data_IF_422387147321
#
_entry.id   IF_422387147321
#
_cell.length_a   1.000
_cell.length_b   1.000
_cell.length_c   1.000
_cell.angle_alpha   90.00
_cell.angle_beta   90.00
_cell.angle_gamma   90.00
#
_symmetry.space_group_name_H-M   'P 1'
#
loop_
_entity.id
_entity.type
_entity.pdbx_description
1 polymer ?
#
# COMPACT_ATOMS: atom_id res chain seq x y z
N UNK A 1 -1.49 -15.83 7.07
CA UNK A 1 -1.24 -14.86 8.14
C UNK A 1 -0.68 -13.44 7.52
N UNK A 2 -0.82 -11.90 8.08
CA UNK A 2 -0.68 -11.16 7.26
C UNK A 2 -0.55 -10.01 8.66
N UNK A 3 0.32 -8.88 8.23
CA UNK A 3 0.58 -8.29 8.87
C UNK A 3 0.45 -6.23 8.39
N UNK A 4 0.01 -5.55 9.18
CA UNK A 4 0.02 -3.49 8.37
C UNK A 4 0.66 -3.48 9.11
N UNK A 5 1.69 -2.12 8.03
CA UNK A 5 2.50 -1.55 9.17
C UNK A 5 2.48 -0.49 8.43
N UNK A 6 2.41 1.03 8.74
CA UNK A 6 2.53 2.45 8.23
C UNK A 6 3.41 2.27 7.25
N UNK A 7 3.13 3.33 6.47
CA UNK A 7 4.12 3.20 5.20
C UNK A 7 5.71 4.03 5.57
N UNK A 8 5.07 5.47 6.91
CA UNK A 8 6.04 5.97 7.95
C UNK A 8 7.54 4.28 7.97
N UNK A 9 6.89 3.80 8.65
CA UNK A 9 7.80 2.52 9.57
C UNK A 9 8.30 1.97 8.45
N UNK A 10 7.82 1.19 7.23
CA UNK A 10 8.36 0.53 5.81
C UNK A 10 9.66 1.54 5.23
N UNK A 11 9.32 3.43 5.31
CA UNK A 11 10.26 3.87 4.71
C UNK A 11 11.84 3.91 5.90
N UNK A 12 11.44 3.54 7.56
CA UNK A 12 12.67 3.97 7.98
C UNK A 12 13.56 2.44 8.09
N UNK A 13 12.56 0.98 7.68
CA UNK A 13 13.31 0.01 8.01
C UNK A 13 12.94 -0.59 6.53
N UNK A 14 13.02 -0.44 5.19
CA UNK A 14 13.11 -1.28 4.20
C UNK A 14 13.04 -2.72 4.09
N UNK A 15 14.33 -3.18 5.27
CA UNK A 15 14.57 -4.36 5.28
C UNK A 15 13.64 -5.48 5.67
N UNK A 16 12.40 -4.94 6.41
CA UNK A 16 11.23 -5.39 6.89
C UNK A 16 10.28 -6.15 5.93
N UNK A 17 10.35 -5.41 4.43
CA UNK A 17 9.40 -5.74 3.89
C UNK A 17 10.29 -7.15 3.11
N UNK A 18 11.58 -7.36 2.85
CA UNK A 18 12.22 -8.56 2.66
C UNK A 18 11.63 -9.52 3.72
N UNK A 19 12.05 -9.25 4.90
CA UNK A 19 11.84 -10.16 6.07
C UNK A 19 10.43 -10.84 6.50
N UNK A 20 9.22 -9.86 6.15
CA UNK A 20 8.04 -10.54 5.78
C UNK A 20 7.63 -11.03 5.34
N UNK A 21 8.33 -10.61 3.60
CA UNK A 21 7.96 -11.67 2.83
C UNK A 21 8.69 -13.04 2.85
N UNK A 22 9.65 -13.02 3.47
CA UNK A 22 10.60 -14.39 3.75
C UNK A 22 9.63 -15.78 4.49
N UNK A 23 9.13 -14.59 5.25
CA UNK A 23 8.36 -15.33 6.45
C UNK A 23 6.81 -15.86 5.68
N UNK A 24 6.53 -15.93 4.42
CA UNK A 24 5.90 -16.31 4.02
C UNK A 24 4.42 -15.33 4.34
N UNK A 25 4.10 -14.30 4.77
CA UNK A 25 3.18 -13.21 5.17
C UNK A 25 3.27 -12.12 4.29
N UNK A 26 1.86 -12.03 4.57
CA UNK A 26 1.39 -10.86 3.65
C UNK A 26 1.34 -9.39 4.34
N UNK A 27 1.93 -8.57 3.66
CA UNK A 27 2.28 -7.40 3.57
C UNK A 27 1.30 -6.26 3.37
N UNK A 28 0.56 -5.25 4.01
CA UNK A 28 -0.45 -4.52 3.72
C UNK A 28 0.52 -3.15 4.11
N UNK A 29 0.81 -2.06 3.55
CA UNK A 29 1.01 -0.92 3.98
C UNK A 29 -0.42 0.32 4.65
N UNK A 30 -0.35 0.68 5.62
CA UNK A 30 -0.70 1.79 6.23
C UNK A 30 -0.43 3.21 5.90
N UNK A 31 -1.34 3.82 5.15
CA UNK A 31 -1.16 5.02 3.94
C UNK A 31 -2.17 6.07 4.89
N UNK A 32 -2.82 5.70 5.89
CA UNK A 32 -3.89 6.88 6.81
C UNK A 32 -3.25 7.85 7.76
N UNK A 33 -2.14 7.98 7.44
CA UNK A 33 -1.17 9.12 8.02
C UNK A 33 -0.20 9.82 6.94
N UNK A 34 -0.61 9.61 5.84
CA UNK A 34 -0.23 9.81 4.81
C UNK A 34 -0.84 11.40 4.42
N UNK A 35 0.00 12.36 4.30
CA UNK A 35 -0.86 13.29 3.58
C UNK A 35 -1.16 12.95 2.16
N UNK A 36 -1.91 12.13 1.72
CA UNK A 36 -2.37 11.93 0.19
C UNK A 36 -3.44 13.32 0.64
N UNK A 37 -3.28 14.30 -0.03
CA UNK A 37 -4.48 15.28 -0.22
C UNK A 37 -5.18 14.89 -0.64
N UNK A 38 -6.67 14.78 -0.35
CA UNK A 38 -7.81 14.75 -1.53
C UNK A 38 -7.65 16.30 -1.99
N UNK A 39 -6.53 16.40 -3.20
CA UNK A 39 -6.65 16.76 -4.88
C UNK A 39 -7.76 16.52 -5.49
N UNK A 40 -8.80 17.09 -5.47
CA UNK A 40 -9.88 16.75 -6.20
C UNK A 40 -9.33 16.05 -7.89
N UNK A 41 -10.70 15.21 -8.35
CA UNK A 41 -10.63 14.30 -9.47
C UNK A 41 -11.05 15.92 -9.85
N UNK A 42 -10.37 16.36 -11.49
CA UNK A 42 -10.65 16.73 -12.10
C UNK A 42 -11.25 15.77 -13.23
N UNK A 43 -12.70 16.10 -13.67
CA UNK A 43 -13.04 15.06 -14.50
C UNK A 43 -12.31 15.00 -15.78
N UNK A 44 -11.75 14.19 -16.52
CA UNK A 44 -11.02 13.84 -17.81
C UNK A 44 -10.17 12.95 -17.94
N UNK A 45 -10.43 12.09 -19.05
CA UNK A 45 -9.89 11.36 -19.76
C UNK A 45 -8.24 10.89 -19.49
N UNK A 46 -7.92 10.02 -19.13
CA UNK A 46 -7.01 8.95 -18.95
C UNK A 46 -6.93 7.58 -18.05
N UNK A 47 -6.83 6.69 -18.87
CA UNK A 47 -6.78 5.46 -18.29
C UNK A 47 -5.59 4.99 -18.41
N UNK A 48 -5.51 5.26 -16.74
CA UNK A 48 -3.88 4.92 -16.65
C UNK A 48 -3.56 4.68 -14.67
N UNK A 49 -3.96 3.21 -14.29
CA UNK A 49 -3.72 3.37 -12.86
C UNK A 49 -2.92 4.41 -11.72
N UNK A 50 -4.45 4.85 -10.98
CA UNK A 50 -3.93 6.03 -9.62
C UNK A 50 -2.84 5.04 -9.07
N UNK A 51 -1.98 4.16 -9.35
CA UNK A 51 -1.12 3.02 -8.68
C UNK A 51 0.23 3.58 -7.61
N UNK A 52 0.86 4.24 -8.13
CA UNK A 52 2.66 4.08 -7.97
C UNK A 52 2.74 5.67 -7.46
N UNK A 53 2.32 6.41 -6.75
CA UNK A 53 2.95 7.30 -6.47
C UNK A 53 3.34 7.61 -4.36
N UNK A 54 2.74 6.10 -3.97
CA UNK A 54 3.62 6.43 -2.68
C UNK A 54 3.48 5.11 -1.74
N UNK A 55 2.96 3.95 -2.63
CA UNK A 55 3.34 2.59 -1.93
C UNK A 55 4.30 2.31 -2.06
N UNK A 56 5.03 1.32 -0.70
CA UNK A 56 6.68 1.09 -0.78
C UNK A 56 6.56 -0.50 -1.95
N UNK A 57 7.50 -0.46 -2.62
CA UNK A 57 7.41 -1.32 -3.11
C UNK A 57 7.49 -2.66 -2.93
N UNK A 58 7.14 -3.88 -3.23
CA UNK A 58 6.94 -5.22 -2.47
C UNK A 58 6.18 -5.26 -1.05
N UNK A 59 5.41 -4.42 -1.22
CA UNK A 59 3.46 -5.04 -0.16
C UNK A 59 2.79 -5.69 -1.45
N UNK A 60 2.14 -5.90 -0.43
CA UNK A 60 0.73 -7.19 -1.23
C UNK A 60 -0.47 -5.66 -1.43
N UNK A 61 -0.71 -5.11 -0.59
CA UNK A 61 -1.49 -4.27 -0.35
C UNK A 61 -1.38 -2.49 0.26
N UNK A 62 -2.80 -1.98 0.34
CA UNK A 62 -2.48 -0.77 1.18
C UNK A 62 -3.69 -0.80 1.94
N UNK A 63 -3.76 -0.09 2.85
CA UNK A 63 -5.26 0.78 3.86
C UNK A 63 -5.39 1.77 3.67
N UNK A 64 -6.43 2.60 3.01
CA UNK A 64 -6.48 4.02 2.84
C UNK A 64 -7.47 4.26 4.24
N UNK A 65 -7.52 5.42 4.26
CA UNK A 65 -7.86 6.22 5.62
C UNK A 65 -8.97 6.09 5.81
N UNK A 66 -10.09 6.10 4.52
CA UNK A 66 -11.27 5.72 4.75
C UNK A 66 -12.16 3.95 4.86
N UNK A 67 -10.34 3.26 5.53
CA UNK A 67 -10.84 2.23 5.66
C UNK A 67 -11.06 0.94 4.88
N UNK A 68 -10.64 1.67 3.73
CA UNK A 68 -10.11 0.34 2.28
C UNK A 68 -9.30 -0.12 2.04
N UNK A 69 -9.64 -1.89 2.41
CA UNK A 69 -8.07 -2.39 2.17
C UNK A 69 -8.24 -2.44 0.88
N UNK A 70 -6.90 -2.59 -0.05
CA UNK A 70 -6.53 -2.53 -1.47
C UNK A 70 -5.62 -3.69 -1.55
N UNK A 71 -5.57 -4.88 -2.52
CA UNK A 71 -4.55 -5.55 -2.68
C UNK A 71 -4.09 -5.31 -4.09
N UNK A 72 -3.07 -5.70 -4.30
CA UNK A 72 -1.87 -5.34 -5.57
C UNK A 72 -2.15 -6.46 -6.05
N UNK A 73 -2.20 -7.86 -5.90
CA UNK A 73 -2.18 -8.94 -6.70
C UNK A 73 -3.59 -9.48 -6.32
N UNK A 74 -4.49 -10.54 -7.16
CA UNK A 74 -5.52 -11.28 -6.66
C UNK A 74 -4.66 -12.68 -5.98
N UNK A 75 -5.30 -12.28 -4.39
CA UNK A 75 -4.98 -13.06 -3.16
C UNK A 75 -6.00 -14.71 -4.14
N UNK A 76 -4.98 -15.75 -4.62
CA UNK A 76 -5.65 -16.70 -5.52
C UNK A 76 -5.85 -17.68 -4.08
N UNK A 77 -6.85 -18.23 -3.83
CA UNK A 77 -7.16 -19.05 -2.15
C UNK A 77 -6.94 -19.96 -2.18
#
# INVERSE_FOLDING_TARGET
MGLICSSRLLSLAPALIESIKTAGLVLVTDITDSPAESVAQPAGLHVAHPRRQNTPEGVDGYLRDNGVLCFNETVDM
#
